data_IF_729324000536
#
_entry.id   IF_729324000536
#
_cell.length_a   1.000
_cell.length_b   1.000
_cell.length_c   1.000
_cell.angle_alpha   90.00
_cell.angle_beta   90.00
_cell.angle_gamma   90.00
#
_symmetry.space_group_name_H-M   'P 1'
#
loop_
_entity.id
_entity.type
_entity.pdbx_description
1 polymer ?
#
# COMPACT_ATOMS: atom_id res chain seq x y z
N UNK A 1 -15.24 -7.43 0.69
CA UNK A 1 -14.54 -7.29 1.58
C UNK A 1 -14.19 -5.58 1.71
N UNK A 2 -14.61 -4.99 3.12
CA UNK A 2 -14.18 -3.55 3.09
C UNK A 2 -13.41 -3.20 3.43
N UNK A 3 -12.33 -1.95 3.56
CA UNK A 3 -11.06 -1.74 3.93
C UNK A 3 -11.39 -0.10 4.11
N UNK A 4 -10.49 0.08 5.13
CA UNK A 4 -9.97 1.77 5.63
C UNK A 4 -9.07 2.40 5.54
N UNK A 5 -8.62 3.23 5.29
CA UNK A 5 -7.77 4.17 5.17
C UNK A 5 -6.78 4.56 6.58
N UNK A 6 -5.79 4.43 6.59
CA UNK A 6 -5.05 3.83 8.52
C UNK A 6 -4.19 5.13 8.13
N UNK A 7 -3.63 5.42 9.28
CA UNK A 7 -2.48 6.68 9.41
C UNK A 7 -1.15 5.60 9.40
N UNK A 8 0.26 5.24 8.65
CA UNK A 8 0.89 4.70 9.17
C UNK A 8 2.44 5.29 9.07
N UNK A 9 3.21 4.97 10.03
CA UNK A 9 4.68 5.52 10.01
C UNK A 9 6.02 4.84 9.60
N UNK A 10 6.66 4.83 8.78
CA UNK A 10 7.44 3.93 8.65
C UNK A 10 8.81 3.98 9.96
N UNK A 11 9.64 2.82 9.41
CA UNK A 11 10.79 2.60 10.81
C UNK A 11 11.73 3.80 11.20
N UNK A 12 11.58 4.98 10.01
CA UNK A 12 12.21 6.25 10.72
C UNK A 12 11.56 7.81 11.54
N UNK A 13 10.31 7.19 11.40
CA UNK A 13 9.20 8.34 11.54
C UNK A 13 8.59 9.26 10.93
N UNK A 14 8.72 8.71 9.49
CA UNK A 14 7.89 9.04 8.35
C UNK A 14 6.76 9.18 8.44
N UNK A 15 5.24 9.62 7.78
CA UNK A 15 4.37 9.29 8.32
C UNK A 15 3.79 8.94 6.51
N UNK A 16 2.65 7.93 6.50
CA UNK A 16 1.76 8.22 5.47
C UNK A 16 0.47 7.54 5.44
N UNK A 17 -0.28 7.53 4.19
CA UNK A 17 -1.53 6.97 4.50
C UNK A 17 -1.56 5.72 3.88
N UNK A 18 -2.08 4.50 4.29
CA UNK A 18 -2.08 3.49 3.87
C UNK A 18 -2.99 2.35 4.09
N UNK A 19 -3.33 1.22 3.73
CA UNK A 19 -4.57 0.15 4.59
C UNK A 19 -3.80 -1.10 4.62
N UNK A 20 -4.19 -1.43 5.48
CA UNK A 20 -3.35 -2.76 5.60
C UNK A 20 -4.44 -3.93 5.23
N UNK A 21 -4.01 -4.72 4.75
CA UNK A 21 -4.34 -5.55 4.03
C UNK A 21 -4.24 -7.27 4.72
N UNK A 22 -4.97 -8.10 5.34
CA UNK A 22 -5.02 -9.01 6.09
C UNK A 22 -4.29 -10.49 5.12
N UNK A 23 -3.12 -11.61 5.34
CA UNK A 23 -2.79 -12.22 4.81
C UNK A 23 -3.64 -13.58 4.37
N UNK A 24 -4.84 -13.27 4.62
CA UNK A 24 -6.27 -14.00 4.35
C UNK A 24 -6.37 -13.38 2.82
N UNK A 25 -6.83 -12.59 2.83
CA UNK A 25 -7.32 -11.83 1.41
C UNK A 25 -5.83 -11.76 0.10
N UNK A 26 -4.89 -12.31 0.44
CA UNK A 26 -3.88 -12.29 -0.10
C UNK A 26 -2.98 -13.39 -0.81
N UNK A 27 -3.73 -14.97 0.07
CA UNK A 27 -3.30 -16.34 -0.01
C UNK A 27 -3.35 -16.87 -1.67
N UNK A 28 -4.09 -16.42 -2.11
CA UNK A 28 -4.34 -16.76 -3.67
C UNK A 28 -2.75 -16.14 -4.19
N UNK A 29 -2.80 -15.48 -4.12
CA UNK A 29 -1.69 -14.38 -5.06
C UNK A 29 -0.24 -14.97 -4.76
N UNK A 30 -0.56 -15.32 -2.97
CA UNK A 30 0.98 -15.88 -2.21
C UNK A 30 1.01 -16.96 -2.56
N UNK A 31 0.15 -18.19 -3.12
CA UNK A 31 0.35 -19.20 -3.23
C UNK A 31 1.22 -19.70 -4.88
N UNK A 32 0.16 -18.27 -5.42
CA UNK A 32 0.63 -18.43 -7.10
C UNK A 32 1.95 -17.75 -6.86
N UNK A 33 2.56 -16.95 -6.69
CA UNK A 33 4.03 -16.43 -6.01
C UNK A 33 4.95 -17.54 -5.79
N UNK A 34 4.54 -18.66 -5.14
CA UNK A 34 5.57 -19.66 -4.32
C UNK A 34 5.38 -20.41 -6.11
N UNK A 35 4.34 -20.73 -6.62
CA UNK A 35 4.83 -21.73 -7.62
C UNK A 35 5.80 -20.97 -8.86
N UNK A 36 5.59 -20.25 -8.61
CA UNK A 36 6.40 -18.97 -9.78
C UNK A 36 7.68 -19.04 -9.50
N UNK A 37 8.36 -18.68 -8.34
CA UNK A 37 9.77 -18.56 -7.65
C UNK A 37 10.03 -20.07 -7.42
N UNK A 38 9.22 -21.12 -7.13
CA UNK A 38 9.18 -22.09 -6.33
C UNK A 38 9.89 -21.76 -4.93
N UNK A 39 9.70 -22.83 -3.98
CA UNK A 39 9.95 -22.98 -2.84
C UNK A 39 11.17 -21.99 -1.97
N UNK A 40 12.22 -22.42 -2.66
CA UNK A 40 13.37 -21.71 -1.89
C UNK A 40 13.47 -20.31 -1.81
N UNK A 41 13.26 -19.89 -3.14
CA UNK A 41 13.21 -18.10 -3.67
C UNK A 41 12.21 -17.98 -2.98
N UNK A 42 10.56 -18.17 -2.51
CA UNK A 42 9.50 -17.95 -2.13
C UNK A 42 9.68 -17.56 -0.49
N UNK A 43 10.80 -18.78 0.08
CA UNK A 43 10.93 -18.62 1.32
C UNK A 43 11.85 -17.02 1.46
N UNK A 44 12.77 -17.18 0.47
CA UNK A 44 13.89 -15.56 1.22
C UNK A 44 12.95 -14.60 0.58
N UNK A 45 12.51 -14.27 -0.36
CA UNK A 45 11.03 -13.36 -0.60
C UNK A 45 10.22 -13.06 0.73
N UNK A 46 9.77 -14.23 1.61
CA UNK A 46 8.29 -14.16 2.88
C UNK A 46 9.50 -13.45 4.29
N UNK A 47 10.79 -14.03 3.97
CA UNK A 47 11.61 -13.33 4.98
C UNK A 47 12.39 -12.42 4.98
N UNK A 48 12.34 -11.74 3.81
CA UNK A 48 13.09 -10.23 3.74
C UNK A 48 11.61 -8.99 4.14
N UNK A 49 10.62 -9.49 3.51
CA UNK A 49 9.00 -8.82 3.52
C UNK A 49 9.32 -9.03 5.69
N UNK A 50 9.47 -10.50 5.88
CA UNK A 50 9.07 -10.12 7.61
C UNK A 50 10.09 -9.58 8.65
N UNK A 51 11.30 -8.89 7.81
CA UNK A 51 12.42 -8.05 8.03
C UNK A 51 11.75 -6.98 7.92
N UNK A 52 11.42 -6.49 6.65
CA UNK A 52 11.24 -4.99 6.57
C UNK A 52 9.68 -4.44 6.97
N UNK A 53 9.17 -5.65 7.10
CA UNK A 53 7.29 -5.29 6.86
C UNK A 53 6.36 -5.93 8.04
N UNK A 54 7.67 -6.23 8.87
CA UNK A 54 7.17 -7.41 10.31
C UNK A 54 5.86 -8.15 9.95
N UNK A 55 6.00 -8.85 8.64
CA UNK A 55 5.01 -9.63 8.09
C UNK A 55 3.58 -9.18 8.12
N UNK A 56 3.56 -7.47 7.85
CA UNK A 56 2.41 -7.27 7.19
C UNK A 56 2.52 -6.62 5.77
N UNK A 57 1.32 -6.76 4.99
CA UNK A 57 1.12 -6.73 3.92
C UNK A 57 -0.09 -5.16 3.72
N UNK A 58 0.66 -3.76 2.93
CA UNK A 58 -0.33 -2.68 3.09
C UNK A 58 -0.34 -2.39 1.41
N UNK A 59 -1.47 -1.74 1.16
CA UNK A 59 -1.88 -0.61 0.47
C UNK A 59 -0.40 0.91 0.33
N UNK A 60 -0.26 2.10 -0.28
CA UNK A 60 0.36 3.21 0.14
C UNK A 60 -0.64 4.15 -1.09
N UNK A 61 -1.74 4.82 -0.41
CA UNK A 61 -2.85 5.77 -0.57
C UNK A 61 -1.54 7.18 -0.98
N UNK A 62 -1.43 7.70 -0.17
CA UNK A 62 -0.45 8.81 0.41
C UNK A 62 1.23 8.92 0.60
N UNK A 63 1.83 9.02 -0.37
CA UNK A 63 3.01 8.25 -0.01
C UNK A 63 3.35 9.59 0.74
N UNK A 64 5.46 9.04 1.33
CA UNK A 64 5.51 9.78 2.39
C UNK A 64 5.92 11.08 1.70
N UNK A 65 6.28 11.27 0.39
CA UNK A 65 6.66 12.70 -0.72
C UNK A 65 5.58 13.66 -0.33
N UNK A 66 4.12 13.05 -1.10
CA UNK A 66 2.98 13.56 -1.32
C UNK A 66 2.52 13.94 0.32
N UNK A 67 2.46 12.99 1.28
CA UNK A 67 1.82 13.47 2.54
C UNK A 67 2.72 14.23 3.08
N UNK A 68 4.08 14.81 3.28
CA UNK A 68 4.86 16.19 3.42
C UNK A 68 4.31 16.99 3.09
N UNK A 69 4.21 17.28 1.30
CA UNK A 69 3.95 18.09 0.63
C UNK A 69 2.77 18.64 0.71
N UNK A 70 1.43 17.95 1.19
CA UNK A 70 0.17 18.56 1.65
C UNK A 70 0.30 19.18 3.14
N UNK A 71 1.05 18.46 3.88
CA UNK A 71 1.13 19.01 5.47
C UNK A 71 2.06 21.09 4.77
N UNK A 72 3.10 20.65 4.24
CA UNK A 72 3.96 22.16 3.79
C UNK A 72 2.67 23.10 2.74
N UNK A 73 2.16 22.57 2.27
CA UNK A 73 0.99 23.70 1.74
C UNK A 73 -0.26 23.90 1.99
N UNK A 74 -1.00 22.92 3.09
CA UNK A 74 -2.05 23.65 3.61
C UNK A 74 -1.95 23.79 5.38
N UNK A 75 -0.77 23.18 5.73
CA UNK A 75 -0.30 23.37 7.54
C UNK A 75 -0.98 21.77 7.55
N UNK A 76 -0.32 21.47 8.48
CA UNK A 76 -0.44 20.01 9.26
C UNK A 76 -1.15 19.53 10.23
N UNK A 77 -1.93 20.83 10.90
CA UNK A 77 -3.01 20.89 11.57
C UNK A 77 -4.09 20.68 10.97
N UNK A 78 -4.58 21.78 9.76
CA UNK A 78 -5.70 21.15 8.43
C UNK A 78 -5.56 20.09 8.09
N UNK A 79 -4.31 19.65 7.62
CA UNK A 79 -4.56 18.14 7.10
C UNK A 79 -4.86 17.22 7.67
N UNK A 80 -4.44 17.16 9.17
CA UNK A 80 -4.83 16.10 10.13
C UNK A 80 -6.47 15.72 10.40
N UNK A 81 -6.87 17.35 10.42
CA UNK A 81 -8.46 17.81 10.94
C UNK A 81 -8.98 17.02 9.99
N UNK A 82 -8.80 16.70 8.72
CA UNK A 82 -9.35 16.25 7.17
C UNK A 82 -8.98 14.86 7.17
N UNK A 83 -8.32 14.29 8.13
CA UNK A 83 -8.20 12.86 7.60
C UNK A 83 -9.26 11.77 8.99
N UNK A 84 -10.04 12.55 9.48
CA UNK A 84 -11.18 11.63 9.93
C UNK A 84 -12.08 11.50 9.29
N UNK A 85 -12.82 12.09 8.39
CA UNK A 85 -13.68 11.75 7.34
C UNK A 85 -12.81 11.11 6.27
N UNK A 86 -11.53 10.46 5.97
CA UNK A 86 -10.54 9.94 4.94
C UNK A 86 -10.96 8.48 5.81
N UNK A 87 -10.48 8.17 6.98
CA UNK A 87 -10.52 7.40 7.42
C UNK A 87 -11.87 5.96 7.99
N UNK A 88 -12.71 7.36 8.23
CA UNK A 88 -14.18 6.65 7.84
C UNK A 88 -15.05 6.31 6.71
N UNK A 89 -14.27 6.52 5.62
CA UNK A 89 -14.29 5.97 3.95
C UNK A 89 -14.53 4.67 3.45
N UNK A 90 -15.35 4.01 3.20
CA UNK A 90 -15.40 2.75 3.13
C UNK A 90 -14.50 2.50 1.55
N UNK A 91 -13.96 1.40 1.31
CA UNK A 91 -13.24 0.93 0.35
C UNK A 91 -14.08 -0.21 0.17
N UNK A 92 -15.19 -0.57 -0.89
CA UNK A 92 -15.52 -1.41 -1.00
C UNK A 92 -15.08 -2.09 -2.71
N UNK A 93 -14.64 -1.26 -2.87
CA UNK A 93 -14.32 -1.79 -4.82
C UNK A 93 -12.66 -2.09 -5.12
N UNK A 94 -12.38 -2.35 -4.08
CA UNK A 94 -10.59 -3.17 -4.04
C UNK A 94 -10.64 -3.75 -4.74
N UNK A 95 -9.83 -4.50 -6.24
CA UNK A 95 -9.64 -5.71 -6.81
C UNK A 95 -8.30 -5.64 -7.26
N UNK A 96 -7.95 -6.69 -6.66
CA UNK A 96 -7.00 -7.42 -6.90
C UNK A 96 -6.50 -7.76 -8.46
N UNK A 97 -5.47 -7.47 -9.39
CA UNK A 97 -5.62 -7.40 -10.69
C UNK A 97 -4.70 -8.96 -10.67
N UNK A 98 -3.61 -8.95 -10.13
CA UNK A 98 -2.00 -10.10 -10.19
C UNK A 98 -1.05 -9.55 -10.04
N UNK A 99 -0.01 -10.11 -10.01
CA UNK A 99 1.26 -9.95 -9.43
C UNK A 99 1.99 -9.66 -10.80
N UNK A 100 2.89 -8.90 -10.41
CA UNK A 100 3.64 -7.68 -10.84
C UNK A 100 5.08 -7.83 -10.27
N UNK A 101 5.74 -7.26 -11.38
CA UNK A 101 7.37 -7.43 -11.17
C UNK A 101 7.92 -5.95 -11.37
N UNK A 102 9.28 -5.70 -10.50
CA UNK A 102 9.90 -4.86 -10.88
C UNK A 102 11.47 -5.33 -10.41
N UNK A 103 12.57 -4.60 -11.45
CA UNK A 103 13.75 -4.82 -11.40
C UNK A 103 14.56 -3.61 -10.98
N UNK A 104 15.16 -3.84 -10.19
CA UNK A 104 16.33 -2.44 -10.01
C UNK A 104 17.96 -3.19 -9.64
N UNK A 105 18.84 -2.44 -10.57
CA UNK A 105 19.93 -3.44 -10.08
C UNK A 105 20.56 -4.93 -9.86
N UNK A 106 19.39 -5.84 -10.55
CA UNK A 106 19.55 -6.68 -10.35
C UNK A 106 18.70 -7.23 -8.82
N UNK A 107 17.79 -6.63 -8.19
CA UNK A 107 17.08 -7.32 -7.50
C UNK A 107 15.63 -7.71 -8.30
N UNK A 108 15.32 -8.28 -7.82
CA UNK A 108 13.66 -8.25 -8.18
C UNK A 108 12.32 -8.09 -7.03
N UNK A 109 11.82 -7.50 -7.56
CA UNK A 109 10.50 -7.13 -6.49
C UNK A 109 9.26 -7.67 -7.01
N UNK A 110 8.82 -7.87 -6.38
CA UNK A 110 7.40 -9.02 -6.59
C UNK A 110 6.37 -8.06 -5.46
N UNK A 111 5.08 -7.63 -6.62
CA UNK A 111 3.92 -6.79 -5.45
C UNK A 111 2.71 -7.56 -6.90
N UNK A 112 1.48 -6.89 -5.87
CA UNK A 112 0.02 -7.36 -5.97
C UNK A 112 -0.61 -6.57 -6.71
N UNK A 113 -0.74 -5.95 -7.87
CA UNK A 113 -1.26 -4.97 -9.06
C UNK A 113 -2.92 -4.72 -8.31
N UNK A 114 -3.14 -3.55 -8.16
CA UNK A 114 -4.61 -3.19 -7.58
C UNK A 114 -5.41 -2.19 -8.12
N UNK A 115 -6.59 -2.40 -8.07
CA UNK A 115 -7.27 -1.01 -8.42
C UNK A 115 -8.83 -0.80 -7.91
N UNK A 116 -8.30 0.98 -7.64
CA UNK A 116 -9.82 1.02 -6.76
C UNK A 116 -10.03 2.74 -6.84
N UNK A 117 -11.56 2.97 -7.79
CA UNK A 117 -11.84 4.05 -7.67
C UNK A 117 -12.22 4.99 -6.75
N UNK A 118 -12.40 4.32 -5.63
CA UNK A 118 -12.24 5.01 -4.26
C UNK A 118 -10.96 5.41 -3.81
N UNK A 119 -10.16 5.06 -3.77
CA UNK A 119 -8.85 5.44 -3.45
C UNK A 119 -8.18 6.54 -4.48
N UNK A 120 -8.36 6.21 -6.12
CA UNK A 120 -8.21 7.09 -6.78
C UNK A 120 -8.83 8.87 -6.26
N UNK A 121 -10.48 8.80 -5.76
CA UNK A 121 -11.06 9.92 -5.76
C UNK A 121 -10.25 10.45 -4.41
N UNK A 122 -10.22 9.47 -3.27
CA UNK A 122 -9.06 9.97 -2.30
C UNK A 122 -8.03 10.93 -2.97
N UNK A 123 -7.30 9.95 -3.50
CA UNK A 123 -5.83 10.92 -3.94
C UNK A 123 -6.63 12.89 -5.05
N UNK A 124 -7.25 12.62 -5.69
CA UNK A 124 -7.68 13.80 -6.07
C UNK A 124 -8.07 15.06 -5.03
N UNK A 125 -9.00 14.18 -4.39
CA UNK A 125 -9.44 14.97 -3.27
C UNK A 125 -8.54 16.28 -2.69
N UNK A 126 -7.03 15.53 -2.53
CA UNK A 126 -5.85 16.28 -2.30
C UNK A 126 -4.65 16.98 -3.38
N UNK A 127 -5.79 16.84 -4.37
CA UNK A 127 -5.02 17.25 -5.41
C UNK A 127 -3.94 16.66 -6.12
N UNK A 128 -4.03 14.96 -5.59
CA UNK A 128 -2.68 14.93 -6.34
C UNK A 128 -3.13 13.67 -7.32
N UNK A 129 -1.95 13.23 -8.31
CA UNK A 129 -1.91 12.24 -9.75
C UNK A 129 -2.30 11.15 -9.39
N UNK A 130 -2.71 10.31 -10.27
CA UNK A 130 -3.29 9.13 -10.52
C UNK A 130 -2.10 8.44 -9.82
N UNK A 131 -2.16 7.31 -9.12
CA UNK A 131 -1.46 6.32 -8.91
C UNK A 131 -1.45 4.85 -8.82
N UNK A 132 -0.94 4.22 -9.23
CA UNK A 132 -0.39 2.37 -9.24
C UNK A 132 -0.52 1.80 -7.94
N UNK A 133 -1.90 1.85 -7.41
CA UNK A 133 -1.92 0.83 -6.36
C UNK A 133 -1.01 -0.52 -6.48
N UNK A 134 -0.41 -0.57 -5.51
CA UNK A 134 0.33 -2.19 -5.04
C UNK A 134 0.55 -2.87 -4.01
N UNK A 135 -0.37 -4.06 -3.02
CA UNK A 135 0.04 -4.44 -2.09
C UNK A 135 1.83 -4.51 -2.06
N UNK A 136 2.70 -4.12 -1.38
CA UNK A 136 4.13 -4.73 -0.72
C UNK A 136 3.81 -5.07 0.77
#
# INVERSE_FOLDING_TARGET
MIYYITHVSDSIGNNYLGIKIPNESLQLYLNELKEVLGEEDYNVFTENQQKRDKGEYHITVINVADYNKICKEVGIDKFVSSLDAIFKYLIDDLKFMGIGTATRNENRAFFIVCESDKLEAVRKRYELNDHDFHVT
#
